data_IF_243217907552
#
_entry.id   IF_243217907552
#
_cell.length_a   1.000
_cell.length_b   1.000
_cell.length_c   1.000
_cell.angle_alpha   90.00
_cell.angle_beta   90.00
_cell.angle_gamma   90.00
#
_symmetry.space_group_name_H-M   'P 1'
#
loop_
_entity.id
_entity.type
_entity.pdbx_description
1 polymer ?
#
# COMPACT_ATOMS: atom_id res chain seq x y z
N UNK A 1 -57.83 24.34 -20.77
CA UNK A 1 -57.13 25.26 -19.18
C UNK A 1 -57.88 24.51 -18.30
N UNK A 2 -57.04 23.91 -16.96
CA UNK A 2 -57.12 23.31 -15.79
C UNK A 2 -55.69 23.40 -15.15
N UNK A 3 -56.31 23.92 -13.89
CA UNK A 3 -55.33 24.74 -12.84
C UNK A 3 -55.36 23.81 -12.03
N UNK A 4 -53.87 23.30 -11.70
CA UNK A 4 -53.81 22.77 -10.12
C UNK A 4 -53.16 21.62 -9.90
N UNK A 5 -51.54 21.52 -9.83
CA UNK A 5 -51.67 20.09 -9.12
C UNK A 5 -50.33 20.69 -7.95
N UNK A 6 -50.82 21.05 -6.50
CA UNK A 6 -49.88 21.21 -5.91
C UNK A 6 -48.49 20.88 -5.28
N UNK A 7 -48.21 22.07 -5.22
CA UNK A 7 -46.31 22.10 -4.50
C UNK A 7 -46.52 20.98 -2.73
N UNK A 8 -46.19 19.98 -3.14
CA UNK A 8 -45.73 19.32 -1.80
C UNK A 8 -44.42 18.70 -2.18
N UNK A 9 -43.28 19.68 -1.10
CA UNK A 9 -42.13 18.97 -1.12
C UNK A 9 -42.24 18.29 0.26
N UNK A 10 -41.83 17.12 -0.09
CA UNK A 10 -41.93 16.05 0.70
C UNK A 10 -39.77 15.91 0.79
N UNK A 11 -39.10 16.66 1.54
CA UNK A 11 -37.73 16.42 1.99
C UNK A 11 -37.69 15.61 2.73
N UNK A 12 -37.66 13.82 2.33
CA UNK A 12 -36.94 13.15 3.01
C UNK A 12 -35.47 13.04 2.95
N UNK A 13 -34.60 13.66 3.87
CA UNK A 13 -33.34 13.28 4.65
C UNK A 13 -33.46 12.27 4.69
N UNK A 14 -32.95 10.86 4.03
CA UNK A 14 -31.66 9.46 4.41
C UNK A 14 -30.37 9.68 4.24
N UNK A 15 -29.56 10.18 4.94
CA UNK A 15 -28.14 10.39 5.29
C UNK A 15 -27.81 8.82 5.59
N UNK A 16 -26.97 8.03 5.00
CA UNK A 16 -26.65 6.67 5.94
C UNK A 16 -25.96 6.01 5.11
N UNK A 17 -24.72 7.15 4.61
CA UNK A 17 -23.38 6.95 3.86
C UNK A 17 -22.47 6.22 5.66
N UNK A 18 -22.59 4.01 5.39
CA UNK A 18 -21.36 3.53 6.17
C UNK A 18 -20.91 2.46 5.28
N UNK A 19 -19.73 3.20 4.32
CA UNK A 19 -19.18 2.13 3.48
C UNK A 19 -18.30 1.15 5.18
N UNK A 20 -18.94 0.27 5.27
CA UNK A 20 -17.68 -0.53 6.07
C UNK A 20 -16.40 -0.79 5.20
N UNK A 21 -15.40 0.12 5.58
CA UNK A 21 -14.00 -0.72 5.61
C UNK A 21 -13.76 -1.19 6.45
N UNK A 22 -14.14 -2.88 6.50
CA UNK A 22 -13.64 -3.43 7.06
C UNK A 22 -11.83 -3.94 6.49
N UNK A 23 -11.10 -2.66 7.36
CA UNK A 23 -9.77 -2.79 7.58
C UNK A 23 -9.58 -4.45 8.12
N UNK A 24 -9.02 -5.25 7.04
CA UNK A 24 -8.66 -6.69 6.62
C UNK A 24 -7.48 -6.14 8.11
N UNK A 25 -7.15 -7.48 8.85
CA UNK A 25 -6.40 -7.14 9.85
C UNK A 25 -4.83 -7.42 9.12
N UNK A 26 -3.87 -6.29 8.87
CA UNK A 26 -2.95 -6.21 8.55
C UNK A 26 -2.01 -7.64 8.89
N UNK A 27 -2.26 -8.84 7.94
CA UNK A 27 -1.75 -10.06 8.57
C UNK A 27 -0.81 -9.62 9.27
N UNK A 28 0.02 -10.30 10.81
CA UNK A 28 1.15 -9.66 11.69
C UNK A 28 1.95 -9.91 10.37
N UNK A 29 3.00 -9.45 9.20
CA UNK A 29 3.70 -10.22 8.93
C UNK A 29 4.88 -10.74 9.67
N UNK A 30 5.31 -12.39 9.07
CA UNK A 30 6.05 -12.72 9.68
C UNK A 30 6.88 -12.24 10.42
N UNK A 31 8.29 -11.91 11.63
CA UNK A 31 8.50 -11.09 12.28
C UNK A 31 9.98 -11.54 11.46
N UNK A 32 9.78 -11.21 10.33
CA UNK A 32 11.37 -11.19 9.03
C UNK A 32 12.00 -9.83 9.22
N UNK A 33 13.43 -9.97 9.14
CA UNK A 33 14.12 -8.76 8.70
C UNK A 33 13.80 -7.95 7.67
N UNK A 34 13.79 -6.63 6.95
CA UNK A 34 13.39 -6.23 6.22
C UNK A 34 14.57 -6.80 5.02
N UNK A 35 15.56 -6.85 5.59
CA UNK A 35 16.69 -7.65 4.52
C UNK A 35 15.51 -9.07 3.87
N UNK A 36 15.21 -9.89 4.62
CA UNK A 36 14.49 -11.21 4.24
C UNK A 36 13.09 -10.71 3.44
N UNK A 37 12.52 -9.94 3.86
CA UNK A 37 11.31 -9.22 2.71
C UNK A 37 11.76 -8.70 1.59
N UNK A 38 13.00 -7.99 1.76
CA UNK A 38 13.61 -7.58 0.53
C UNK A 38 14.10 -9.01 -0.87
N UNK A 39 14.59 -10.02 0.11
CA UNK A 39 14.69 -10.74 -1.09
C UNK A 39 13.75 -11.96 -1.34
N UNK A 40 12.87 -11.74 -0.73
CA UNK A 40 11.63 -12.61 -0.89
C UNK A 40 10.56 -11.64 -2.43
N UNK A 41 10.47 -10.23 -1.97
CA UNK A 41 10.34 -9.10 -3.14
C UNK A 41 11.07 -9.42 -4.36
N UNK A 42 12.41 -9.43 -4.47
CA UNK A 42 13.42 -10.36 -5.56
C UNK A 42 13.53 -11.30 -6.45
N UNK A 43 13.03 -12.28 -5.43
CA UNK A 43 12.62 -13.62 -6.19
C UNK A 43 10.90 -13.65 -7.12
N UNK A 44 9.94 -12.52 -6.45
CA UNK A 44 9.14 -12.15 -7.25
C UNK A 44 9.08 -11.74 -7.95
N UNK A 45 9.81 -10.65 -8.26
CA UNK A 45 10.67 -9.84 -9.69
C UNK A 45 11.25 -10.76 -10.45
N UNK A 46 11.94 -11.82 -10.24
CA UNK A 46 12.95 -12.63 -11.20
C UNK A 46 11.58 -13.44 -11.43
N UNK A 47 10.89 -14.56 -10.92
CA UNK A 47 9.68 -14.89 -11.41
C UNK A 47 9.01 -14.10 -12.46
N UNK A 48 8.90 -12.69 -12.53
CA UNK A 48 7.68 -11.88 -13.46
C UNK A 48 6.50 -12.08 -12.23
N UNK A 49 6.17 -12.05 -11.65
CA UNK A 49 4.95 -12.17 -10.61
C UNK A 49 4.91 -11.06 -9.71
N UNK A 50 3.63 -10.06 -10.32
CA UNK A 50 3.62 -9.19 -9.67
C UNK A 50 2.23 -9.58 -8.45
N UNK A 51 1.58 -10.03 -8.29
CA UNK A 51 0.43 -10.31 -7.76
C UNK A 51 1.20 -10.47 -5.83
N UNK A 52 1.97 -11.18 -5.49
CA UNK A 52 3.16 -12.06 -4.71
C UNK A 52 3.47 -10.06 -3.83
N UNK A 53 3.74 -9.58 -4.69
CA UNK A 53 4.76 -7.92 -4.27
C UNK A 53 3.48 -7.28 -3.37
N UNK A 54 1.93 -7.87 -3.32
CA UNK A 54 1.06 -6.91 -2.63
C UNK A 54 1.37 -6.61 -1.32
N UNK A 55 1.01 -8.10 -0.97
CA UNK A 55 1.41 -8.41 0.75
C UNK A 55 3.08 -8.01 0.96
N UNK A 56 3.68 -8.16 -0.02
CA UNK A 56 4.95 -7.87 0.46
C UNK A 56 5.05 -5.86 0.42
N UNK A 57 4.75 -5.66 0.33
CA UNK A 57 4.65 -4.18 0.10
C UNK A 57 3.95 -3.64 1.58
N UNK A 58 2.88 -4.68 1.72
CA UNK A 58 2.03 -4.45 3.24
C UNK A 58 3.76 -4.30 4.39
N UNK A 59 4.17 -5.45 4.19
CA UNK A 59 4.87 -6.05 4.87
C UNK A 59 6.38 -4.95 5.03
N UNK A 60 6.76 -4.83 3.96
CA UNK A 60 7.85 -3.36 3.76
C UNK A 60 7.26 -2.42 4.71
N UNK A 61 6.35 -1.86 4.48
CA UNK A 61 5.22 -0.55 5.30
C UNK A 61 5.35 -0.28 6.54
N UNK A 62 5.66 -1.81 7.44
CA UNK A 62 5.51 -1.29 8.74
C UNK A 62 6.79 -1.37 9.52
N UNK A 63 7.71 -1.69 8.85
CA UNK A 63 9.49 -1.77 8.64
C UNK A 63 9.71 -0.31 8.73
N UNK A 64 8.91 0.76 7.89
CA UNK A 64 9.69 2.45 7.94
C UNK A 64 9.84 2.69 9.05
N UNK A 65 10.83 3.66 9.37
CA UNK A 65 11.45 4.42 10.25
C UNK A 65 10.42 6.11 10.23
N UNK A 66 10.23 6.50 11.29
CA UNK A 66 9.93 7.54 11.03
C UNK A 66 10.60 8.57 10.33
N UNK A 67 12.02 8.68 10.41
CA UNK A 67 13.08 9.62 9.21
C UNK A 67 13.16 9.38 7.91
N UNK A 68 12.80 8.15 7.73
CA UNK A 68 12.73 8.29 6.06
C UNK A 68 11.17 8.42 5.86
N UNK A 69 11.03 9.58 5.42
CA UNK A 69 9.60 10.09 5.03
C UNK A 69 9.00 9.58 3.53
N UNK A 70 8.37 9.58 3.19
CA UNK A 70 7.63 8.95 2.34
C UNK A 70 7.79 7.43 2.23
N UNK A 71 8.25 6.75 2.86
CA UNK A 71 8.49 5.36 2.59
C UNK A 71 7.48 4.65 2.76
N UNK A 72 6.13 4.99 3.59
CA UNK A 72 4.75 4.45 3.82
C UNK A 72 4.04 4.70 1.89
N UNK A 73 4.13 6.34 1.40
CA UNK A 73 3.91 6.21 0.16
C UNK A 73 4.23 5.88 -0.98
N UNK A 74 5.71 5.26 -1.16
CA UNK A 74 6.49 4.07 -1.78
C UNK A 74 5.87 3.05 -1.99
N UNK A 75 5.34 2.34 -0.49
CA UNK A 75 4.99 1.26 -0.13
C UNK A 75 3.69 1.02 -0.82
N UNK A 76 2.62 1.87 -0.25
CA UNK A 76 1.60 2.30 -1.07
C UNK A 76 1.44 1.93 -2.48
N UNK A 77 2.70 3.03 -3.03
CA UNK A 77 2.49 2.93 -4.53
C UNK A 77 2.63 1.33 -5.44
N UNK A 78 3.56 1.10 -4.71
CA UNK A 78 3.86 -0.32 -4.76
C UNK A 78 3.07 -1.36 -5.20
N UNK A 79 2.31 -1.09 -3.90
CA UNK A 79 1.34 -2.36 -4.05
C UNK A 79 0.15 -2.09 -4.92
N UNK A 80 0.02 -0.85 -4.82
CA UNK A 80 -0.71 -0.13 -6.26
C UNK A 80 -0.76 -0.59 -7.40
N UNK A 81 0.76 -0.75 -8.12
CA UNK A 81 1.00 -0.60 -9.60
C UNK A 81 1.28 -2.73 -8.98
N UNK A 82 1.23 -3.39 -8.00
CA UNK A 82 1.42 -4.82 -8.20
C UNK A 82 0.09 -5.44 -8.05
N UNK A 83 -0.94 -4.72 -7.56
CA UNK A 83 -2.20 -5.32 -7.60
C UNK A 83 -2.87 -5.04 -8.98
N UNK A 84 -2.58 -4.32 -9.51
CA UNK A 84 -2.71 -4.00 -10.86
C UNK A 84 -1.85 -5.32 -12.21
N UNK A 85 -1.17 -6.02 -11.64
CA UNK A 85 -0.50 -6.71 -12.48
C UNK A 85 1.06 -6.03 -13.17
N UNK A 86 1.02 -4.59 -12.29
CA UNK A 86 2.31 -3.61 -13.17
C UNK A 86 3.45 -4.04 -12.68
N UNK A 87 4.03 -5.16 -12.48
CA UNK A 87 5.93 -5.27 -12.43
C UNK A 87 6.56 -4.39 -12.68
N UNK A 88 6.56 -3.61 -13.77
CA UNK A 88 7.43 -2.67 -14.40
C UNK A 88 7.09 -1.37 -13.41
N UNK A 89 5.83 -0.58 -13.08
CA UNK A 89 5.71 0.17 -11.80
C UNK A 89 5.91 -0.46 -10.28
N UNK A 90 5.79 -1.68 -10.48
CA UNK A 90 6.13 -2.17 -9.17
C UNK A 90 7.94 -2.42 -8.88
N UNK A 91 8.91 -2.64 -9.69
CA UNK A 91 10.25 -2.20 -9.97
C UNK A 91 10.73 -1.18 -10.02
N UNK A 92 9.78 0.19 -10.92
CA UNK A 92 10.19 1.48 -10.15
C UNK A 92 10.06 2.07 -9.24
N UNK A 93 8.99 1.23 -8.01
CA UNK A 93 9.02 2.05 -6.96
C UNK A 93 9.75 1.06 -6.10
N UNK A 94 10.72 0.22 -6.09
CA UNK A 94 11.30 -0.30 -5.57
C UNK A 94 12.89 0.41 -5.91
N UNK A 95 12.97 0.49 -6.82
CA UNK A 95 14.22 1.13 -7.08
C UNK A 95 14.19 2.68 -6.22
N UNK A 96 13.22 3.45 -6.76
CA UNK A 96 12.84 4.69 -5.99
C UNK A 96 12.96 4.66 -4.33
N UNK A 97 12.17 3.70 -3.69
CA UNK A 97 12.52 3.26 -2.00
C UNK A 97 14.22 3.47 -1.71
N UNK A 98 14.79 2.30 -3.01
CA UNK A 98 16.09 1.83 -2.85
C UNK A 98 17.34 3.14 -2.82
N UNK A 99 16.86 3.91 -3.55
CA UNK A 99 17.95 5.23 -4.53
C UNK A 99 17.86 6.12 -3.01
N UNK A 100 16.63 6.26 -2.70
CA UNK A 100 15.97 7.41 -1.35
C UNK A 100 16.64 6.50 -0.24
N UNK A 101 16.50 5.56 0.37
CA UNK A 101 16.45 5.28 1.75
C UNK A 101 17.96 3.84 1.95
N UNK A 102 18.20 2.61 0.99
CA UNK A 102 18.84 1.84 1.44
C UNK A 102 20.06 1.63 1.69
N UNK A 103 21.15 3.32 1.41
CA UNK A 103 22.08 3.34 2.26
C UNK A 103 22.25 3.93 3.73
N UNK A 104 21.34 4.73 3.80
CA UNK A 104 21.05 5.57 5.40
C UNK A 104 20.77 4.25 6.09
N UNK A 105 19.27 3.56 5.85
CA UNK A 105 18.45 2.47 6.34
C UNK A 105 19.68 1.37 6.43
N UNK A 106 20.46 0.77 6.01
CA UNK A 106 21.83 -0.01 6.22
C UNK A 106 22.74 0.35 7.24
N UNK A 107 23.19 2.02 7.03
CA UNK A 107 24.08 2.42 7.86
C UNK A 107 23.65 2.36 9.04
N UNK A 108 22.42 3.11 9.74
CA UNK A 108 21.93 3.48 10.52
C UNK A 108 21.68 1.80 11.21
N UNK A 109 20.96 0.85 10.75
CA UNK A 109 20.25 -0.08 11.34
C UNK A 109 20.97 -1.72 11.18
N UNK A 110 21.80 -1.97 10.37
CA UNK A 110 22.28 -2.75 9.77
C UNK A 110 21.59 -3.40 8.98
N UNK A 111 21.71 -4.91 8.88
CA UNK A 111 21.34 -6.48 8.07
C UNK A 111 19.85 -7.20 8.53
N UNK A 112 20.16 -6.43 9.88
CA UNK A 112 19.03 -6.89 10.97
C UNK A 112 17.94 -6.26 11.54
N UNK A 113 17.82 -5.57 10.67
CA UNK A 113 16.63 -4.54 11.22
C UNK A 113 15.37 -4.88 11.06
N UNK A 114 14.46 -5.05 12.07
CA UNK A 114 13.30 -5.84 11.30
C UNK A 114 12.59 -4.93 10.29
#
# INVERSE_FOLDING_TARGET
MRKNAGWLATLTAALAVAAGLAAAPAAAAPDMSLKDTMKKMQAQVLNGDAKPLVGMFDATKVKGKPEFANWNAMSDKGKAAAAKGDLDGAKATCKECHDAYRSDYKTKYGSRAP
#
